data_IF_074242167839
#
_entry.id   IF_074242167839
#
_cell.length_a   1.000
_cell.length_b   1.000
_cell.length_c   1.000
_cell.angle_alpha   90.00
_cell.angle_beta   90.00
_cell.angle_gamma   90.00
#
_symmetry.space_group_name_H-M   'P 1'
#
loop_
_entity.id
_entity.type
_entity.pdbx_description
1 polymer ?
#
# COMPACT_ATOMS: atom_id res chain seq x y z
N UNK A 1 -8.43 19.44 18.19
CA UNK A 1 -8.45 17.94 18.29
C UNK A 1 -8.73 17.55 16.59
N UNK A 2 -9.96 17.87 17.21
CA UNK A 2 -11.01 17.14 15.96
C UNK A 2 -10.71 17.50 14.35
N UNK A 3 -9.92 18.20 14.41
CA UNK A 3 -9.05 18.52 12.68
C UNK A 3 -7.86 17.45 12.46
N UNK A 4 -6.98 17.10 13.45
CA UNK A 4 -5.75 16.65 12.90
C UNK A 4 -6.56 15.14 13.24
N UNK A 5 -7.28 14.47 14.11
CA UNK A 5 -7.61 13.48 13.98
C UNK A 5 -8.67 12.99 12.73
N UNK A 6 -9.15 13.99 12.02
CA UNK A 6 -10.26 13.85 10.85
C UNK A 6 -8.85 13.98 9.75
N UNK A 7 -7.94 14.17 9.58
CA UNK A 7 -6.67 14.37 8.59
C UNK A 7 -6.11 12.76 8.90
N UNK A 8 -6.15 12.44 10.26
CA UNK A 8 -5.07 10.75 10.42
C UNK A 8 -5.81 9.79 9.58
N UNK A 9 -7.37 9.90 9.84
CA UNK A 9 -8.27 8.77 9.34
C UNK A 9 -8.39 9.30 8.10
N UNK A 10 -8.43 9.71 6.92
CA UNK A 10 -8.61 10.63 5.82
C UNK A 10 -6.64 9.93 5.04
N UNK A 11 -5.76 9.68 5.67
CA UNK A 11 -4.44 9.63 5.43
C UNK A 11 -4.62 8.07 5.62
N UNK A 12 -4.94 7.45 6.64
CA UNK A 12 -5.43 5.58 6.41
C UNK A 12 -6.04 5.44 5.16
N UNK A 13 -7.71 6.06 4.92
CA UNK A 13 -8.51 5.33 3.98
C UNK A 13 -7.72 5.63 2.68
N UNK A 14 -7.01 7.33 2.40
CA UNK A 14 -6.31 7.11 1.16
C UNK A 14 -5.19 6.06 1.08
N UNK A 15 -4.58 5.32 2.11
CA UNK A 15 -3.44 4.37 1.79
C UNK A 15 -4.09 3.27 1.36
N UNK A 16 -5.46 3.03 1.97
CA UNK A 16 -6.25 1.05 1.34
C UNK A 16 -6.13 1.50 0.18
N UNK A 17 -7.17 2.70 0.02
CA UNK A 17 -7.45 2.61 -1.80
C UNK A 17 -6.78 2.77 -2.45
N UNK A 18 -5.32 3.00 -2.50
CA UNK A 18 -4.21 3.23 -3.30
C UNK A 18 -3.44 1.61 -2.97
N UNK A 19 -3.50 1.54 -2.05
CA UNK A 19 -3.13 -0.29 -1.99
C UNK A 19 -4.06 -1.32 -2.80
N UNK A 20 -5.57 -1.01 -2.58
CA UNK A 20 -6.30 -2.04 -3.20
C UNK A 20 -6.05 -1.56 -4.84
N UNK A 21 -5.59 -0.71 -5.01
CA UNK A 21 -5.33 -0.56 -6.38
C UNK A 21 -3.94 -0.83 -6.96
N UNK A 22 -3.28 -0.91 -6.03
CA UNK A 22 -1.81 -1.22 -6.57
C UNK A 22 -1.56 -2.65 -6.38
N UNK A 23 -2.27 -3.75 -6.00
CA UNK A 23 -2.36 -4.91 -5.20
C UNK A 23 -2.10 -5.96 -6.62
N UNK A 24 -2.59 -5.93 -7.34
CA UNK A 24 -2.70 -6.66 -8.84
C UNK A 24 -1.43 -6.24 -9.40
N UNK A 25 -1.29 -5.18 -9.96
CA UNK A 25 0.14 -5.11 -10.80
C UNK A 25 1.32 -5.76 -9.84
N UNK A 26 1.22 -5.00 -8.64
CA UNK A 26 2.30 -5.68 -7.75
C UNK A 26 2.35 -7.05 -7.75
N UNK A 27 1.29 -7.96 -7.77
CA UNK A 27 1.46 -9.42 -7.74
C UNK A 27 2.03 -9.77 -9.32
N UNK A 28 1.49 -9.23 -10.45
CA UNK A 28 2.22 -9.56 -11.83
C UNK A 28 3.50 -8.86 -11.58
N UNK A 29 4.15 -7.97 -11.13
CA UNK A 29 5.42 -7.68 -11.08
C UNK A 29 6.09 -8.55 -10.29
N UNK A 30 5.85 -9.04 -8.85
CA UNK A 30 6.58 -9.82 -8.12
C UNK A 30 6.47 -11.35 -8.36
N UNK A 31 5.59 -11.78 -9.17
CA UNK A 31 5.56 -13.31 -9.54
C UNK A 31 5.54 -13.61 -11.46
N UNK A 32 5.29 -12.46 -11.96
CA UNK A 32 5.76 -12.52 -13.37
C UNK A 32 4.47 -13.07 -14.28
N UNK A 33 3.39 -12.95 -13.33
CA UNK A 33 2.29 -14.19 -13.60
C UNK A 33 1.11 -13.22 -14.51
N UNK A 34 1.52 -12.13 -15.20
CA UNK A 34 0.72 -11.37 -16.14
C UNK A 34 -0.34 -10.83 -15.87
N UNK A 35 -0.74 -10.67 -13.86
CA UNK A 35 -1.97 -9.74 -13.20
C UNK A 35 -1.69 -8.08 -13.49
N UNK A 36 -2.20 -7.30 -14.04
CA UNK A 36 -1.83 -5.84 -14.15
C UNK A 36 -2.70 -4.84 -13.86
N UNK A 37 -2.59 -3.70 -14.04
CA UNK A 37 -3.90 -2.51 -13.43
C UNK A 37 -5.23 -2.92 -13.67
N UNK A 38 -6.45 -2.57 -12.80
CA UNK A 38 -7.48 -2.92 -12.79
C UNK A 38 -8.13 -2.16 -13.93
N UNK A 39 -7.90 -1.17 -15.02
CA UNK A 39 -8.10 -0.90 -16.00
C UNK A 39 -7.59 -1.53 -17.15
N UNK A 40 -7.02 -2.34 -16.87
CA UNK A 40 -5.84 -2.74 -17.94
C UNK A 40 -5.98 -4.40 -17.88
N UNK A 41 -7.49 -4.87 -18.05
CA UNK A 41 -7.76 -6.27 -17.47
C UNK A 41 -7.63 -6.67 -15.96
N UNK A 42 -7.22 -6.52 -15.05
CA UNK A 42 -6.84 -6.41 -13.59
C UNK A 42 -6.23 -8.03 -13.49
N UNK A 43 -7.30 -9.10 -13.66
CA UNK A 43 -7.03 -10.36 -13.44
C UNK A 43 -7.06 -11.42 -15.01
N UNK A 44 -7.53 -10.85 -15.79
CA UNK A 44 -8.26 -11.59 -16.99
C UNK A 44 -7.01 -12.16 -17.68
N UNK A 45 -6.02 -11.51 -17.54
CA UNK A 45 -4.49 -12.10 -18.07
C UNK A 45 -3.63 -12.43 -17.47
N UNK A 46 -3.99 -12.72 -15.83
CA UNK A 46 -3.07 -13.70 -14.93
C UNK A 46 -2.68 -15.55 -15.57
N UNK A 47 -1.87 -16.31 -14.62
CA UNK A 47 -1.74 -17.13 -15.42
C UNK A 47 -2.35 -18.02 -14.77
N UNK A 48 -3.07 -18.01 -13.93
CA UNK A 48 -4.45 -18.99 -13.11
C UNK A 48 -5.05 -19.23 -14.49
N UNK A 49 -5.61 -18.90 -15.45
CA UNK A 49 -6.92 -18.97 -16.36
C UNK A 49 -5.87 -19.77 -17.17
N UNK A 50 -4.45 -20.11 -17.05
CA UNK A 50 -3.86 -20.38 -18.32
C UNK A 50 -3.87 -22.08 -18.02
N UNK A 51 -4.51 -23.47 -18.20
CA UNK A 51 -4.39 -24.53 -17.38
C UNK A 51 -3.24 -25.05 -18.13
N UNK A 52 -2.19 -25.22 -19.11
CA UNK A 52 -0.72 -25.63 -19.20
C UNK A 52 0.09 -24.66 -18.83
N UNK A 53 0.25 -23.55 -17.74
CA UNK A 53 1.07 -23.42 -16.71
C UNK A 53 1.94 -24.49 -15.75
N UNK A 54 2.78 -24.82 -15.68
CA UNK A 54 3.33 -25.77 -14.70
C UNK A 54 3.39 -25.17 -13.26
N UNK A 55 3.76 -23.66 -12.88
CA UNK A 55 3.07 -23.00 -12.25
C UNK A 55 2.39 -21.98 -11.99
N UNK A 56 1.32 -21.78 -11.13
CA UNK A 56 0.11 -20.63 -11.20
C UNK A 56 0.62 -19.65 -10.11
N UNK A 57 0.44 -18.59 -9.98
CA UNK A 57 0.27 -17.91 -9.26
C UNK A 57 -0.14 -18.03 -7.63
N UNK A 58 1.09 -17.94 -6.70
CA UNK A 58 0.72 -18.46 -5.43
C UNK A 58 0.17 -17.83 -4.97
N UNK A 59 -0.42 -16.38 -5.00
CA UNK A 59 -1.28 -15.64 -4.55
C UNK A 59 -2.87 -15.98 -5.10
N UNK A 60 -3.13 -16.12 -6.28
CA UNK A 60 -4.26 -16.91 -6.88
C UNK A 60 -4.61 -18.48 -6.46
N UNK A 61 -3.67 -18.90 -6.52
CA UNK A 61 -3.92 -20.63 -6.34
C UNK A 61 -4.55 -21.18 -4.91
N UNK A 62 -3.65 -20.26 -4.05
CA UNK A 62 -4.01 -20.18 -2.57
C UNK A 62 -4.32 -19.05 -1.40
N UNK A 63 -5.70 -18.94 -1.73
CA UNK A 63 -6.84 -17.90 -1.23
C UNK A 63 -6.19 -17.59 -0.13
N UNK A 64 -5.92 -18.94 0.92
CA UNK A 64 -5.53 -18.31 1.99
C UNK A 64 -3.89 -17.19 2.03
N UNK A 65 -3.31 -18.28 0.90
CA UNK A 65 -1.99 -17.16 1.35
C UNK A 65 -2.34 -15.47 0.90
N UNK A 66 -2.42 -15.75 -0.48
CA UNK A 66 -3.20 -14.18 -0.90
C UNK A 66 -3.82 -13.46 0.09
N UNK A 67 -5.48 -13.95 0.73
CA UNK A 67 -5.90 -12.63 1.76
C UNK A 67 -5.11 -12.48 3.04
N UNK A 68 -4.13 -13.31 3.65
CA UNK A 68 -3.10 -13.15 4.48
C UNK A 68 -2.40 -12.22 4.16
N UNK A 69 -1.32 -12.21 2.99
CA UNK A 69 -0.25 -11.55 2.52
C UNK A 69 -0.95 -10.04 2.44
N UNK A 70 -2.21 -10.36 1.35
CA UNK A 70 -2.51 -8.67 1.27
C UNK A 70 -3.43 -8.17 2.41
N UNK A 71 -4.35 -9.07 3.12
CA UNK A 71 -4.43 -8.43 4.35
C UNK A 71 -3.75 -8.09 5.50
N UNK A 72 -2.99 -8.47 5.65
CA UNK A 72 -1.99 -8.01 6.53
C UNK A 72 -1.04 -6.43 5.72
N UNK A 73 -0.54 -7.06 4.78
CA UNK A 73 -0.22 -5.49 4.24
C UNK A 73 -0.65 -4.22 4.23
N UNK A 74 -2.22 -4.52 4.03
CA UNK A 74 -3.29 -3.46 3.98
C UNK A 74 -3.41 -2.85 5.25
N UNK A 75 -3.50 -3.87 6.43
CA UNK A 75 -3.57 -3.68 7.78
C UNK A 75 -2.65 -3.00 8.36
N UNK A 76 -1.58 -3.38 8.53
CA UNK A 76 -0.18 -2.65 8.54
C UNK A 76 0.14 -1.26 8.20
N UNK A 77 0.02 -1.04 6.82
CA UNK A 77 -0.12 0.20 5.90
C UNK A 77 -0.95 1.12 6.98
N UNK A 78 -2.38 0.38 7.26
CA UNK A 78 -3.44 1.53 7.20
C UNK A 78 -2.56 1.94 8.74
N UNK A 79 -2.89 0.98 9.78
CA UNK A 79 -1.87 0.89 10.85
C UNK A 79 -1.01 2.34 10.99
N UNK A 80 0.09 2.09 10.46
CA UNK A 80 1.28 2.90 10.31
C UNK A 80 0.72 4.13 9.94
N UNK A 81 0.14 4.40 8.80
CA UNK A 81 -0.73 5.87 8.32
C UNK A 81 -1.33 6.51 9.34
N UNK A 82 -1.98 5.49 10.42
CA UNK A 82 -3.05 6.31 11.89
C UNK A 82 -1.99 6.72 12.66
N UNK A 83 -1.06 5.90 13.09
CA UNK A 83 -0.11 6.03 13.80
C UNK A 83 0.15 7.35 14.77
N UNK A 84 -0.25 7.58 15.88
CA UNK A 84 -0.11 9.24 16.38
C UNK A 84 1.37 9.18 16.67
N UNK A 85 1.79 9.87 15.67
CA UNK A 85 3.60 10.27 15.88
C UNK A 85 3.36 11.69 16.98
N UNK A 86 4.16 11.34 17.64
CA UNK A 86 4.57 12.45 18.39
C UNK A 86 5.36 13.56 18.25
N UNK A 87 4.81 13.75 16.68
CA UNK A 87 5.55 15.37 15.94
C UNK A 87 5.40 16.54 17.09
N UNK A 88 6.37 17.08 17.18
CA UNK A 88 6.20 18.84 18.19
C UNK A 88 5.33 19.38 17.25
N UNK A 89 3.76 19.74 17.82
CA UNK A 89 2.90 20.25 17.58
C UNK A 89 3.52 21.43 17.55
N UNK A 90 3.75 22.64 16.79
CA UNK A 90 3.39 23.95 16.04
C UNK A 90 2.49 24.00 16.37
N UNK A 91 1.68 24.07 17.66
CA UNK A 91 0.28 24.40 17.83
C UNK A 91 -0.46 25.64 16.45
N UNK A 92 -0.80 25.35 15.90
CA UNK A 92 -2.12 26.32 14.93
C UNK A 92 -3.01 27.18 15.47
N UNK A 93 -2.77 27.18 16.90
CA UNK A 93 -3.23 27.82 18.43
C UNK A 93 -2.22 29.39 18.53
N UNK A 94 -0.81 29.00 17.96
CA UNK A 94 -0.03 30.46 18.36
C UNK A 94 0.24 31.08 17.08
N UNK A 95 -0.11 31.32 16.33
CA UNK A 95 -0.28 32.21 15.04
C UNK A 95 -0.82 32.95 15.43
N UNK A 96 -0.38 34.53 15.36
CA UNK A 96 -0.71 35.52 15.32
C UNK A 96 -1.02 35.96 13.86
N UNK A 97 -2.96 36.10 13.86
CA UNK A 97 -3.49 36.07 12.30
C UNK A 97 -3.17 37.33 11.82
N UNK A 98 -2.28 37.58 10.23
CA UNK A 98 -3.52 38.23 9.41
C UNK A 98 -3.34 37.32 8.37
N UNK A 99 -4.38 37.44 7.23
CA UNK A 99 -4.55 37.57 6.06
C UNK A 99 -4.29 36.27 5.13
N UNK A 100 -5.11 36.42 3.88
CA UNK A 100 -5.13 35.28 2.66
C UNK A 100 -3.65 34.43 2.64
N UNK A 101 -2.26 35.17 3.19
CA UNK A 101 -1.14 34.13 2.90
C UNK A 101 -1.17 32.95 4.16
N UNK A 102 -1.91 33.37 5.33
CA UNK A 102 -1.74 32.20 6.47
C UNK A 102 -2.77 31.08 5.85
N UNK A 103 -3.68 31.09 5.34
CA UNK A 103 -4.30 30.20 4.55
C UNK A 103 -3.84 29.21 3.44
N UNK A 104 -3.34 30.09 2.97
CA UNK A 104 -1.65 28.75 1.92
C UNK A 104 -1.03 27.67 2.60
N UNK A 105 -0.16 28.64 3.84
CA UNK A 105 0.29 28.06 4.61
C UNK A 105 -0.17 26.95 5.80
N UNK A 106 -1.48 27.00 6.03
CA UNK A 106 -1.82 26.12 6.78
C UNK A 106 -2.48 24.94 5.81
N UNK A 107 -3.08 25.12 4.40
CA UNK A 107 -2.78 24.35 3.54
C UNK A 107 -1.97 23.43 3.32
N UNK A 108 -0.91 24.19 2.90
CA UNK A 108 0.31 23.30 2.54
C UNK A 108 0.70 22.59 3.72
N UNK A 109 0.58 22.70 4.92
CA UNK A 109 1.77 22.43 5.98
C UNK A 109 0.25 20.68 6.41
N UNK A 110 -0.91 20.78 6.44
CA UNK A 110 -1.53 19.73 5.69
C UNK A 110 -1.48 18.90 4.99
N UNK A 111 -1.33 19.46 3.42
CA UNK A 111 -0.91 18.59 3.24
C UNK A 111 -0.14 17.77 2.96
N UNK A 112 1.27 18.25 3.44
CA UNK A 112 2.66 17.85 3.86
C UNK A 112 2.34 16.93 4.59
N UNK A 113 1.92 17.10 5.78
CA UNK A 113 1.62 15.90 6.82
C UNK A 113 0.81 14.94 6.33
N UNK A 114 -0.55 15.06 5.47
CA UNK A 114 -1.26 14.04 4.78
C UNK A 114 -0.18 13.36 3.64
N UNK A 115 0.26 13.91 3.32
CA UNK A 115 1.39 12.90 2.40
C UNK A 115 2.16 12.56 3.04
N UNK A 116 3.00 12.54 3.72
CA UNK A 116 3.92 11.78 4.87
C UNK A 116 3.36 10.87 5.23
N UNK A 117 2.12 10.80 5.69
CA UNK A 117 1.39 9.75 6.67
C UNK A 117 0.91 8.85 5.43
N UNK A 118 0.30 9.54 4.14
CA UNK A 118 -0.08 8.26 3.09
C UNK A 118 1.17 7.40 2.58
N UNK A 119 2.32 8.22 2.34
CA UNK A 119 3.68 7.44 1.98
C UNK A 119 4.36 6.45 3.09
N UNK A 120 4.19 7.12 4.12
CA UNK A 120 4.54 6.01 5.34
C UNK A 120 3.75 4.78 5.20
N UNK A 121 2.43 4.88 5.04
CA UNK A 121 1.47 4.06 5.24
C UNK A 121 1.88 2.76 3.66
N UNK A 122 1.89 3.56 2.47
CA UNK A 122 2.16 2.52 1.41
C UNK A 122 3.92 1.92 1.24
N UNK A 123 4.64 2.58 2.06
CA UNK A 123 6.07 1.98 2.23
C UNK A 123 5.96 0.97 3.14
N UNK A 124 5.34 0.83 4.43
CA UNK A 124 5.26 -0.68 5.11
C UNK A 124 4.23 -1.44 4.52
N UNK A 125 3.36 -0.96 3.57
CA UNK A 125 2.45 -2.00 2.89
C UNK A 125 3.02 -2.74 1.85
N UNK A 126 4.22 -1.93 0.88
CA UNK A 126 5.23 -2.51 0.38
C UNK A 126 5.77 -3.30 0.30
N UNK A 127 6.91 -2.91 1.64
CA UNK A 127 7.15 -3.92 2.53
C UNK A 127 6.90 -5.28 3.05
N UNK A 128 6.09 -5.21 3.77
CA UNK A 128 4.74 -6.02 4.21
C UNK A 128 4.09 -7.38 3.08
N UNK A 129 3.41 -6.59 1.64
CA UNK A 129 3.52 -7.10 0.46
C UNK A 129 4.39 -8.02 -0.21
N UNK A 130 5.63 -7.14 -0.57
CA UNK A 130 6.95 -8.05 -0.49
C UNK A 130 7.50 -9.12 0.47
N UNK A 131 7.39 -9.19 1.31
CA UNK A 131 8.16 -10.01 2.54
C UNK A 131 6.74 -11.10 2.62
N UNK A 132 5.81 -10.79 2.79
CA UNK A 132 4.55 -11.92 2.71
C UNK A 132 4.30 -12.98 1.54
N UNK A 133 4.83 -12.08 0.16
CA UNK A 133 4.90 -12.45 -1.25
C UNK A 133 6.10 -13.38 -1.47
N UNK A 134 7.02 -13.15 -0.94
CA UNK A 134 8.05 -13.82 -1.11
C UNK A 134 8.28 -15.43 0.12
N UNK A 135 7.61 -14.92 0.86
CA UNK A 135 7.40 -16.47 2.00
C UNK A 135 6.20 -17.22 1.01
N UNK A 136 5.47 -16.84 0.52
CA UNK A 136 4.18 -17.46 -0.23
C UNK A 136 4.56 -18.32 -1.51
N UNK A 137 5.63 -17.51 -2.03
CA UNK A 137 6.22 -17.92 -3.22
C UNK A 137 7.30 -19.19 -3.00
N UNK A 138 8.32 -18.75 -1.83
CA UNK A 138 8.87 -20.15 -1.03
C UNK A 138 8.46 -21.49 -1.02
N UNK A 139 7.51 -20.97 0.01
CA UNK A 139 6.84 -22.40 0.26
C UNK A 139 5.84 -23.22 -0.58
N UNK A 140 5.21 -22.60 -1.85
CA UNK A 140 4.57 -22.99 -2.90
C UNK A 140 5.70 -23.21 -3.96
N UNK A 141 7.23 -23.50 -3.74
CA UNK A 141 8.05 -23.60 -5.07
C UNK A 141 8.08 -22.82 -6.20
N UNK A 142 7.80 -21.68 -6.52
CA UNK A 142 7.05 -21.11 -6.92
C UNK A 142 8.59 -20.50 -7.83
N UNK A 143 9.13 -20.48 -9.19
CA UNK A 143 10.44 -20.29 -9.22
C UNK A 143 10.60 -18.92 -9.91
N UNK A 144 8.98 -18.16 -9.84
CA UNK A 144 9.27 -16.48 -10.27
C UNK A 144 9.71 -15.57 -9.24
N UNK A 145 10.47 -15.01 -8.51
CA UNK A 145 10.19 -14.25 -7.91
C UNK A 145 11.28 -12.41 -8.08
N UNK A 146 10.44 -11.66 -8.56
CA UNK A 146 11.51 -10.29 -8.91
C UNK A 146 12.63 -10.19 -8.70
N UNK A 147 13.18 -11.17 -7.36
CA UNK A 147 14.14 -10.72 -7.02
C UNK A 147 15.10 -12.00 -7.13
N UNK A 148 14.54 -12.99 -7.40
CA UNK A 148 15.41 -14.35 -8.40
C UNK A 148 15.80 -14.51 -9.60
N UNK A 149 15.94 -13.18 -9.98
CA UNK A 149 16.62 -12.97 -11.13
C UNK A 149 18.67 -12.48 -11.47
N UNK A 150 18.28 -12.20 -9.94
CA UNK A 150 19.85 -12.05 -9.58
C UNK A 150 20.97 -12.97 -8.85
N UNK A 151 20.27 -14.05 -8.70
CA UNK A 151 20.85 -14.98 -8.19
C UNK A 151 20.83 -16.32 -8.40
#
# INVERSE_FOLDING_TARGET
>A
MRVYEFIRYQAGYITVLVALVLITPLCGLMFDCGCTWPWAGLESHCNIHNPQVVHQCPWCVSTFAGAASVGLAIALGFLASIVKNRSNHTSLADMPLPGRALITEVILSAMVVMAWRVSLGLIVFLIVAVLTGWLSGYVQDYPYFYFNAFL
#
